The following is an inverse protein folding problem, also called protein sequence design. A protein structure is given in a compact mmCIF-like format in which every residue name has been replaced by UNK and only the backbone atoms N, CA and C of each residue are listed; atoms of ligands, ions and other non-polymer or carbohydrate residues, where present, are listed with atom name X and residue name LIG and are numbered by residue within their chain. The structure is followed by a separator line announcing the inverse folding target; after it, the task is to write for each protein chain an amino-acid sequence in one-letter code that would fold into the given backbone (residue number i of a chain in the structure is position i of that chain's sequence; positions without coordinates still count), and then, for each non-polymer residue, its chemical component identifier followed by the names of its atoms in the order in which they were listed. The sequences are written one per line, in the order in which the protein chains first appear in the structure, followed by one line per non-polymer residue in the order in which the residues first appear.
data_IF_093917804573
#
_entry.id   IF_093917804573
#
_cell.length_a   1.000
_cell.length_b   1.000
_cell.length_c   1.000
_cell.angle_alpha   90.00
_cell.angle_beta   90.00
_cell.angle_gamma   90.00
#
_symmetry.space_group_name_H-M   'P 1'
#
loop_
_entity.id
_entity.type
_entity.pdbx_description
1 polymer ?
#
# COMPACT_ATOMS: atom_id res chain seq x y z
N UNK A 1 6.43 5.49 -25.91
CA UNK A 1 5.61 5.04 -24.82
C UNK A 1 4.37 4.29 -25.90
N UNK A 2 4.51 2.90 -25.82
CA UNK A 2 2.99 2.46 -26.93
C UNK A 2 1.45 2.34 -25.44
N UNK A 3 0.57 2.43 -26.05
CA UNK A 3 -0.45 2.61 -25.50
C UNK A 3 -0.49 0.95 -25.18
N UNK A 4 -0.95 0.30 -24.11
CA UNK A 4 -1.38 -1.03 -23.95
C UNK A 4 -2.46 -1.08 -24.21
N UNK A 5 -3.20 -1.45 -25.16
CA UNK A 5 -4.50 -1.79 -25.98
C UNK A 5 -5.30 -2.97 -25.31
N UNK A 6 -4.52 -3.98 -25.21
CA UNK A 6 -4.59 -5.24 -24.55
C UNK A 6 -5.57 -4.56 -23.12
N UNK A 7 -5.50 -3.66 -22.50
CA UNK A 7 -5.86 -3.63 -21.30
C UNK A 7 -7.22 -2.81 -21.49
N UNK A 8 -8.14 -2.84 -22.09
CA UNK A 8 -9.08 -2.10 -22.32
C UNK A 8 -10.76 -3.51 -22.83
N UNK A 9 -11.81 -2.43 -22.22
CA UNK A 9 -12.85 -2.79 -22.80
C UNK A 9 -13.80 -2.07 -23.71
N UNK A 10 -14.63 -2.92 -24.50
CA UNK A 10 -15.10 -2.04 -25.59
C UNK A 10 -16.15 -0.90 -24.94
N UNK A 11 -16.68 0.14 -25.37
CA UNK A 11 -17.04 0.87 -24.77
C UNK A 11 -17.16 1.20 -23.22
N UNK A 12 -15.80 0.99 -22.70
CA UNK A 12 -15.50 1.67 -21.49
C UNK A 12 -14.14 2.63 -21.12
N UNK A 13 -14.19 3.31 -20.20
CA UNK A 13 -12.29 4.18 -19.54
C UNK A 13 -12.06 3.04 -18.63
N UNK A 14 -10.70 3.12 -18.66
CA UNK A 14 -9.88 1.64 -18.42
C UNK A 14 -8.98 3.17 -17.09
N UNK A 15 -8.71 2.57 -15.91
CA UNK A 15 -8.55 3.51 -14.70
C UNK A 15 -7.67 2.60 -13.53
N UNK A 16 -7.04 3.39 -12.73
CA UNK A 16 -6.26 2.74 -11.67
C UNK A 16 -5.58 1.22 -11.75
N UNK A 17 -4.46 1.85 -12.66
CA UNK A 17 -3.69 0.31 -12.66
C UNK A 17 -3.33 -0.44 -11.45
N UNK A 18 -3.27 -1.40 -11.06
CA UNK A 18 -2.47 -2.25 -9.81
C UNK A 18 -2.17 -3.32 -9.89
N UNK A 19 -0.51 -3.38 -10.48
CA UNK A 19 0.58 -4.26 -10.62
C UNK A 19 0.50 -4.94 -9.59
N UNK A 20 0.50 -6.48 -9.34
CA UNK A 20 1.43 -7.36 -8.61
C UNK A 20 2.09 -8.30 -9.36
N UNK A 21 2.93 -8.82 -8.87
CA UNK A 21 4.65 -9.62 -9.64
C UNK A 21 4.18 -11.22 -8.28
N UNK A 22 3.59 -12.05 -9.49
CA UNK A 22 3.99 -13.22 -8.37
C UNK A 22 5.30 -14.16 -8.97
N UNK A 23 5.87 -14.07 -7.76
CA UNK A 23 7.61 -14.85 -7.84
C UNK A 23 7.76 -16.22 -7.59
N UNK A 24 6.90 -17.07 -8.00
CA UNK A 24 6.88 -18.11 -8.23
C UNK A 24 7.31 -18.76 -9.84
N UNK A 25 6.17 -18.12 -10.47
CA UNK A 25 6.28 -18.40 -12.13
C UNK A 25 7.03 -16.94 -12.78
N UNK A 26 7.07 -16.21 -12.34
CA UNK A 26 7.69 -14.79 -12.64
C UNK A 26 6.68 -14.38 -13.26
N UNK A 27 5.19 -14.53 -12.75
CA UNK A 27 4.19 -13.60 -13.63
C UNK A 27 3.86 -12.32 -13.22
N UNK A 28 3.71 -11.06 -14.19
CA UNK A 28 3.10 -10.17 -13.64
C UNK A 28 1.53 -9.91 -13.68
N UNK A 29 0.75 -9.86 -12.80
CA UNK A 29 -0.77 -9.78 -12.52
C UNK A 29 -0.91 -7.98 -13.12
N UNK A 30 -1.80 -7.35 -13.79
CA UNK A 30 -1.75 -6.34 -13.95
C UNK A 30 -3.83 -6.17 -13.89
N UNK A 31 -4.12 -5.80 -12.18
CA UNK A 31 -5.36 -5.24 -12.10
C UNK A 31 -6.18 -3.91 -12.69
N UNK A 32 -6.50 -3.43 -12.72
CA UNK A 32 -7.76 -2.26 -13.51
C UNK A 32 -9.24 -2.28 -13.14
N UNK A 33 -9.76 -1.00 -13.47
CA UNK A 33 -11.41 -0.70 -13.93
C UNK A 33 -11.40 -0.48 -14.99
N UNK A 34 -12.61 -1.00 -15.51
CA UNK A 34 -12.92 -0.35 -16.56
C UNK A 34 -14.46 0.35 -16.31
N UNK A 35 -15.25 1.52 -16.14
CA UNK A 35 -16.08 1.78 -15.89
C UNK A 35 -16.34 2.07 -17.63
N UNK A 36 -18.20 1.78 -17.59
CA UNK A 36 -18.59 2.13 -18.92
C UNK A 36 -18.60 3.97 -19.13
N UNK A 37 -18.60 4.25 -20.37
CA UNK A 37 -17.49 5.43 -20.93
C UNK A 37 -18.54 6.46 -20.39
N UNK A 38 -19.77 6.78 -20.80
CA UNK A 38 -20.87 7.66 -20.33
C UNK A 38 -20.97 8.05 -18.91
N UNK A 39 -20.68 7.07 -18.15
CA UNK A 39 -21.14 6.95 -16.54
C UNK A 39 -20.18 7.16 -15.36
N UNK A 40 -20.18 7.95 -14.60
CA UNK A 40 -19.62 9.06 -14.08
C UNK A 40 -19.59 7.81 -12.82
N UNK A 41 -18.97 8.61 -11.82
CA UNK A 41 -18.97 8.10 -10.46
C UNK A 41 -20.37 8.84 -9.51
N UNK A 42 -20.92 9.69 -9.57
CA UNK A 42 -21.46 10.38 -8.86
C UNK A 42 -22.95 10.09 -9.69
N UNK A 43 -22.81 9.52 -10.70
CA UNK A 43 -24.20 8.67 -11.31
C UNK A 43 -24.76 7.55 -10.81
N UNK A 44 -23.30 6.85 -10.80
CA UNK A 44 -23.70 5.43 -9.61
C UNK A 44 -23.59 5.37 -8.36
N UNK A 45 -23.14 6.45 -7.52
CA UNK A 45 -23.58 6.90 -6.10
C UNK A 45 -24.89 7.08 -5.72
N UNK A 46 -25.46 7.76 -7.18
CA UNK A 46 -26.63 8.55 -6.36
C UNK A 46 -27.57 7.40 -7.06
N UNK A 47 -27.72 6.61 -7.97
CA UNK A 47 -28.38 5.74 -8.47
C UNK A 47 -28.32 3.93 -8.33
N UNK A 48 -27.59 3.67 -7.84
CA UNK A 48 -26.73 2.36 -6.84
C UNK A 48 -26.68 1.99 -8.22
N UNK A 49 -26.56 2.31 -9.15
CA UNK A 49 -26.34 1.53 -10.70
C UNK A 49 -24.88 1.17 -10.92
N UNK A 50 -24.08 0.44 -10.38
CA UNK A 50 -23.01 -0.23 -10.79
C UNK A 50 -22.97 -0.56 -12.48
N UNK A 51 -21.87 0.13 -12.87
CA UNK A 51 -21.20 0.30 -14.19
C UNK A 51 -19.45 0.00 -14.34
N UNK A 52 -19.06 0.10 -13.07
CA UNK A 52 -17.43 -0.68 -13.33
C UNK A 52 -17.61 -2.02 -12.89
N UNK A 53 -16.43 -2.20 -13.81
CA UNK A 53 -16.03 -4.05 -14.04
C UNK A 53 -14.50 -4.22 -13.83
N UNK A 54 -14.24 -5.30 -12.90
CA UNK A 54 -13.09 -5.81 -12.18
C UNK A 54 -12.11 -6.44 -13.41
N UNK A 55 -11.28 -6.02 -14.22
CA UNK A 55 -10.24 -6.26 -15.00
C UNK A 55 -8.86 -7.17 -14.60
N UNK A 56 -8.45 -7.89 -15.10
CA UNK A 56 -7.12 -8.32 -15.12
C UNK A 56 -6.57 -8.71 -16.66
N UNK A 57 -5.27 -8.49 -16.82
CA UNK A 57 -4.63 -8.79 -18.05
C UNK A 57 -3.06 -9.41 -16.98
N UNK A 58 -2.33 -10.33 -17.66
CA UNK A 58 -1.24 -11.18 -17.10
C UNK A 58 0.25 -11.11 -18.20
N UNK A 59 0.77 -10.79 -17.73
CA UNK A 59 2.20 -11.32 -18.31
C UNK A 59 3.34 -12.37 -18.12
N UNK A 60 3.71 -13.18 -19.05
CA UNK A 60 4.89 -14.03 -18.39
C UNK A 60 6.37 -13.85 -18.98
N UNK A 61 6.30 -12.66 -19.34
CA UNK A 61 8.06 -12.30 -20.00
C UNK A 61 7.81 -10.85 -19.77
N UNK A 62 7.83 -10.59 -18.36
CA UNK A 62 8.31 -9.39 -17.31
C UNK A 62 7.90 -8.37 -17.90
N UNK A 63 6.59 -8.30 -18.48
CA UNK A 63 5.60 -7.22 -19.07
C UNK A 63 6.07 -6.71 -20.30
N UNK A 64 6.39 -7.71 -21.42
CA UNK A 64 6.87 -7.18 -22.37
C UNK A 64 5.39 -7.55 -23.31
N UNK A 65 4.65 -8.48 -23.39
CA UNK A 65 3.55 -8.75 -23.85
C UNK A 65 2.62 -9.41 -23.14
N UNK A 66 0.96 -9.46 -23.21
CA UNK A 66 0.21 -9.37 -22.73
C UNK A 66 -0.78 -9.85 -22.83
N UNK A 67 -1.80 -10.66 -22.04
CA UNK A 67 -2.83 -11.96 -22.65
C UNK A 67 -4.16 -10.90 -22.88
N UNK A 68 -5.21 -11.61 -23.61
CA UNK A 68 -6.50 -11.06 -23.38
C UNK A 68 -7.13 -10.40 -21.93
N UNK A 69 -7.64 -9.57 -22.01
CA UNK A 69 -8.23 -8.98 -21.05
C UNK A 69 -9.83 -10.16 -20.35
N UNK A 70 -9.50 -9.80 -18.97
CA UNK A 70 -10.58 -10.99 -18.09
C UNK A 70 -11.35 -10.10 -17.57
N UNK A 71 -12.50 -10.21 -17.50
CA UNK A 71 -13.52 -9.47 -16.81
C UNK A 71 -13.37 -10.48 -15.58
N UNK A 72 -13.42 -10.20 -14.16
CA UNK A 72 -13.33 -11.15 -13.24
C UNK A 72 -14.72 -10.56 -11.98
N UNK A 73 -15.45 -9.54 -12.66
CA UNK A 73 -16.30 -8.76 -11.51
C UNK A 73 -17.63 -9.86 -10.96
N UNK A 74 -17.94 -10.78 -11.98
CA UNK A 74 -18.86 -12.00 -11.78
C UNK A 74 -18.31 -13.46 -10.60
N UNK A 75 -16.84 -13.08 -10.98
CA UNK A 75 -16.15 -14.10 -10.36
C UNK A 75 -15.40 -13.74 -8.76
N UNK A 76 -14.97 -12.71 -8.77
CA UNK A 76 -14.86 -11.74 -7.35
C UNK A 76 -15.89 -11.51 -6.60
N UNK A 77 -16.34 -10.29 -7.12
CA UNK A 77 -17.52 -9.85 -6.19
C UNK A 77 -18.97 -10.28 -6.47
N UNK A 78 -19.12 -11.40 -7.55
CA UNK A 78 -20.58 -11.82 -7.31
C UNK A 78 -21.54 -10.85 -6.85
N UNK A 79 -22.62 -11.65 -6.29
CA UNK A 79 -24.04 -10.95 -6.07
C UNK A 79 -23.66 -9.75 -4.97
N UNK A 80 -22.48 -9.57 -4.55
CA UNK A 80 -22.70 -8.07 -3.55
C UNK A 80 -22.35 -6.98 -4.79
N UNK A 81 -22.19 -7.16 -5.72
CA UNK A 81 -22.29 -6.02 -7.01
C UNK A 81 -23.49 -4.98 -6.59
N UNK A 82 -24.73 -5.91 -5.95
CA UNK A 82 -25.98 -5.07 -6.02
C UNK A 82 -26.12 -4.32 -5.28
N UNK A 83 -24.92 -4.24 -3.75
CA UNK A 83 -24.47 -3.28 -2.31
C UNK A 83 -23.32 -2.33 -2.76
N UNK A 84 -23.00 -2.56 -3.91
CA UNK A 84 -21.62 -1.45 -4.13
C UNK A 84 -22.44 -0.43 -5.69
N UNK A 85 -22.38 0.53 -5.24
CA UNK A 85 -22.46 1.54 -6.23
C UNK A 85 -21.53 1.82 -7.29
N UNK A 86 -20.37 2.08 -7.01
CA UNK A 86 -19.12 1.64 -7.53
C UNK A 86 -17.84 1.03 -6.33
N UNK A 87 -16.81 0.39 -7.49
CA UNK A 87 -15.79 -0.05 -7.24
C UNK A 87 -14.55 0.13 -7.72
N UNK A 88 -13.27 0.30 -6.88
CA UNK A 88 -12.25 0.22 -7.44
C UNK A 88 -10.82 -0.39 -6.93
N UNK A 89 -9.81 -0.59 -7.80
CA UNK A 89 -8.53 -1.20 -6.83
C UNK A 89 -7.52 0.08 -7.01
N UNK A 90 -6.60 -0.57 -5.93
CA UNK A 90 -5.28 0.55 -5.68
C UNK A 90 -5.80 1.79 -5.68
N UNK A 91 -5.16 2.89 -5.90
CA UNK A 91 -3.87 2.54 -7.37
C UNK A 91 -2.72 2.67 -6.64
N UNK A 92 -1.99 2.06 -7.74
CA UNK A 92 -0.49 1.22 -7.08
C UNK A 92 -0.14 -0.06 -7.35
N UNK A 93 0.60 -0.33 -6.62
CA UNK A 93 0.63 -2.34 -6.73
C UNK A 93 -0.08 -2.48 -5.63
N UNK A 94 -0.28 -4.07 -5.90
CA UNK A 94 -0.71 -4.77 -5.14
C UNK A 94 0.89 -5.72 -4.40
N UNK A 95 0.59 -6.69 -3.84
CA UNK A 95 1.39 -7.53 -2.92
C UNK A 95 1.96 -8.99 -2.72
N UNK A 96 2.52 -9.79 -2.99
CA UNK A 96 2.70 -11.12 -2.69
C UNK A 96 3.23 -11.30 -1.04
N UNK A 97 2.31 -12.31 -0.57
CA UNK A 97 2.94 -12.25 1.23
C UNK A 97 4.10 -13.59 1.09
N UNK A 98 4.57 -13.35 1.95
CA UNK A 98 5.43 -14.47 2.51
C UNK A 98 4.85 -15.82 2.59
N UNK A 99 3.45 -16.01 2.38
CA UNK A 99 2.79 -17.13 2.06
C UNK A 99 2.67 -17.58 1.19
N UNK A 100 3.03 -16.54 0.15
CA UNK A 100 2.26 -17.08 -1.29
C UNK A 100 1.14 -16.39 -1.80
N UNK A 101 0.33 -15.83 -0.73
CA UNK A 101 -0.60 -15.22 -1.36
C UNK A 101 -0.41 -13.95 -1.89
N UNK A 102 -1.70 -13.64 -2.98
CA UNK A 102 -1.55 -12.27 -3.63
C UNK A 102 -2.50 -11.47 -3.33
N UNK A 103 -2.34 -9.83 -2.65
CA UNK A 103 -3.14 -9.41 -2.15
C UNK A 103 -3.38 -7.88 -3.14
N UNK A 104 -4.24 -7.31 -3.45
CA UNK A 104 -4.76 -6.38 -4.01
C UNK A 104 -5.25 -5.42 -3.31
N UNK A 105 -5.10 -4.22 -2.81
CA UNK A 105 -5.74 -3.24 -2.21
C UNK A 105 -7.38 -2.81 -3.21
N UNK A 106 -7.85 -2.28 -2.70
CA UNK A 106 -9.55 -2.30 -3.21
C UNK A 106 -10.09 -1.51 -2.26
N UNK A 107 -11.42 -0.86 -2.77
CA UNK A 107 -12.53 -0.26 -1.95
C UNK A 107 -13.67 0.03 -2.85
N UNK A 108 -14.95 -0.01 -2.21
CA UNK A 108 -16.51 0.06 -2.42
C UNK A 108 -17.06 1.03 -1.70
N UNK A 109 -18.05 1.69 -2.88
CA UNK A 109 -19.16 2.55 -2.19
C UNK A 109 -19.88 1.98 -2.20
N UNK A 110 -20.44 1.23 -0.71
CA UNK A 110 -21.23 0.63 -0.35
C UNK A 110 -22.97 0.98 0.53
N UNK A 111 -23.39 0.11 0.23
CA UNK A 111 -24.97 0.66 0.51
C UNK A 111 -25.84 -0.54 0.97
N UNK A 112 -26.20 -0.23 1.96
CA UNK A 112 -27.13 -1.52 2.34
C UNK A 112 -28.84 -1.45 2.29
N UNK A 113 -29.32 -0.58 1.64
CA UNK A 113 -30.83 -0.42 1.67
C UNK A 113 -31.04 0.23 0.17
N UNK A 114 -31.90 -0.12 -0.47
CA UNK A 114 -32.77 1.10 -1.66
C UNK A 114 -33.90 1.35 -1.15
N UNK A 115 -34.37 2.59 -1.28
CA UNK A 115 -35.60 3.31 -1.16
C UNK A 115 -36.45 3.77 -2.32
N UNK A 116 -37.57 3.37 -2.82
CA UNK A 116 -37.87 3.94 -3.98
C UNK A 116 -37.15 3.54 -5.35
N UNK A 117 -36.20 1.94 -5.17
CA UNK A 117 -35.49 1.55 -6.23
C UNK A 117 -34.01 2.62 -6.40
N UNK A 118 -33.91 3.55 -5.76
CA UNK A 118 -32.17 4.03 -5.59
C UNK A 118 -31.88 3.73 -3.94
N UNK A 119 -30.39 3.82 -3.76
CA UNK A 119 -29.86 4.42 -2.27
C UNK A 119 -30.33 4.97 -2.37
N UNK A 120 -29.85 5.83 -0.57
CA UNK A 120 -30.41 7.08 -0.24
C UNK A 120 -28.54 7.73 -0.49
N UNK A 121 -28.38 8.48 -1.25
CA UNK A 121 -26.91 8.77 -1.53
C UNK A 121 -26.20 8.64 -0.07
N UNK A 122 -26.62 9.66 1.06
CA UNK A 122 -26.02 9.81 2.00
C UNK A 122 -25.48 8.80 3.04
N UNK A 123 -26.01 7.91 2.78
CA UNK A 123 -25.84 6.28 2.95
C UNK A 123 -24.80 5.46 2.15
N UNK A 124 -24.32 5.76 1.39
CA UNK A 124 -23.58 5.37 0.60
C UNK A 124 -22.07 5.82 1.23
N UNK A 125 -21.62 4.30 1.54
CA UNK A 125 -20.22 4.63 2.16
C UNK A 125 -18.74 4.32 1.49
N UNK A 126 -17.83 4.25 1.18
CA UNK A 126 -16.64 4.16 0.69
C UNK A 126 -16.15 3.34 2.01
N UNK A 127 -15.86 1.71 1.86
CA UNK A 127 -14.68 1.60 2.66
C UNK A 127 -13.98 0.63 1.82
N UNK A 128 -12.39 0.39 2.40
CA UNK A 128 -11.30 -0.21 1.72
C UNK A 128 -11.61 -1.60 1.85
N UNK A 129 -11.38 -2.30 1.23
CA UNK A 129 -10.96 -3.90 1.28
C UNK A 129 -9.82 -4.60 0.71
N UNK A 130 -9.49 -6.06 0.72
CA UNK A 130 -8.94 -6.48 0.32
C UNK A 130 -9.16 -7.72 -1.20
N UNK A 131 -8.89 -7.80 -2.46
CA UNK A 131 -8.82 -8.87 -3.11
C UNK A 131 -7.57 -9.81 -2.99
N UNK A 132 -7.83 -11.44 -2.61
CA UNK A 132 -6.68 -12.12 -2.72
C UNK A 132 -6.69 -13.62 -4.01
N UNK A 133 -5.81 -13.88 -3.99
CA UNK A 133 -5.83 -15.42 -4.11
C UNK A 133 -4.44 -15.83 -3.39
N UNK A 134 -5.12 -17.46 -3.58
CA UNK A 134 -3.94 -18.35 -2.81
C UNK A 134 -3.52 -19.51 -3.56
N UNK A 135 -3.85 -19.44 -4.47
CA UNK A 135 -3.60 -20.79 -6.00
C UNK A 135 -2.64 -20.32 -7.25
N UNK A 136 -1.89 -18.75 -6.17
CA UNK A 136 -1.10 -18.11 -7.58
C UNK A 136 -1.80 -17.43 -9.04
N UNK A 137 -3.09 -17.20 -8.32
CA UNK A 137 -3.98 -16.58 -9.51
C UNK A 137 -4.79 -16.61 -9.89
N UNK A 138 -5.08 -18.02 -9.88
CA UNK A 138 -6.13 -19.02 -10.93
C UNK A 138 -7.33 -19.10 -10.17
N UNK A 139 -7.34 -18.26 -8.83
CA UNK A 139 -8.91 -17.79 -8.07
C UNK A 139 -8.82 -16.65 -7.63
N UNK A 140 -9.57 -16.01 -7.41
CA UNK A 140 -9.86 -14.74 -6.49
C UNK A 140 -10.88 -14.83 -6.20
N UNK A 141 -10.98 -13.95 -4.28
CA UNK A 141 -11.64 -13.71 -3.61
C UNK A 141 -11.54 -12.81 -2.75
N UNK A 142 -12.87 -11.56 -2.27
CA UNK A 142 -12.63 -10.45 -1.35
C UNK A 142 -12.58 -11.11 0.01
N UNK A 143 -12.11 -10.17 0.82
CA UNK A 143 -12.02 -10.06 1.63
C UNK A 143 -13.49 -8.90 2.27
N UNK A 144 -13.37 -8.66 3.93
CA UNK A 144 -14.35 -7.93 4.32
C UNK A 144 -14.15 -6.49 4.28
N UNK A 145 -15.13 -5.71 4.19
CA UNK A 145 -14.70 -4.44 3.91
C UNK A 145 -14.59 -3.68 5.46
N UNK A 146 -13.54 -2.84 5.11
CA UNK A 146 -13.00 -2.38 6.62
C UNK A 146 -13.79 -1.32 7.13
N UNK A 147 -14.29 -1.76 8.32
CA UNK A 147 -15.37 -0.65 8.69
C UNK A 147 -15.05 -0.46 10.15
N UNK A 148 -15.53 0.72 10.60
CA UNK A 148 -16.65 1.54 10.33
C UNK A 148 -16.21 2.47 9.56
N UNK A 149 -15.13 3.16 9.95
CA UNK A 149 -14.57 4.30 9.28
C UNK A 149 -14.74 4.30 7.51
N UNK A 150 -14.85 5.48 7.20
CA UNK A 150 -14.91 5.75 5.53
C UNK A 150 -13.59 6.04 4.92
N UNK A 151 -13.64 5.08 4.16
CA UNK A 151 -11.76 4.59 3.63
C UNK A 151 -11.92 4.67 1.70
N UNK A 152 -11.17 5.35 1.33
CA UNK A 152 -11.27 4.84 -0.16
C UNK A 152 -10.14 3.96 -0.77
N UNK A 153 -9.16 4.91 -1.60
CA UNK A 153 -7.81 4.37 -1.97
C UNK A 153 -6.71 4.12 -0.89
N UNK A 154 -6.46 2.74 -0.41
CA UNK A 154 -5.54 2.30 0.10
C UNK A 154 -4.55 0.92 -0.44
N UNK A 155 -3.12 1.03 0.45
CA UNK A 155 -2.31 0.27 0.05
C UNK A 155 -1.87 -1.11 1.27
N UNK A 156 -1.40 -1.30 1.17
CA UNK A 156 -1.01 -2.75 2.12
C UNK A 156 0.61 -2.82 1.84
N UNK A 157 1.05 -3.43 3.57
CA UNK A 157 2.39 -4.06 3.34
C UNK A 157 2.40 -5.21 4.36
N UNK A 158 3.30 -6.41 4.37
CA UNK A 158 4.01 -7.32 5.18
C UNK A 158 4.39 -7.15 5.82
N UNK A 159 3.96 -6.71 7.74
CA UNK A 159 4.91 -6.44 8.26
C UNK A 159 5.14 -8.16 9.13
N UNK A 160 6.40 -8.22 9.17
CA UNK A 160 7.09 -9.31 10.26
C UNK A 160 7.39 -8.54 11.52
N UNK A 161 6.66 -8.98 12.66
CA UNK A 161 6.59 -8.50 14.06
C UNK A 161 8.27 -9.39 14.49
N UNK A 162 9.01 -8.59 15.82
CA UNK A 162 10.36 -9.50 16.50
C UNK A 162 9.47 -10.76 16.92
N UNK A 163 8.37 -11.29 17.08
CA UNK A 163 7.79 -12.72 17.73
C UNK A 163 8.11 -13.66 16.49
N UNK A 164 8.30 -12.56 15.40
CA UNK A 164 8.29 -13.56 13.90
C UNK A 164 6.89 -14.02 13.07
N UNK A 165 5.77 -13.49 14.11
CA UNK A 165 4.82 -13.43 13.62
C UNK A 165 4.26 -12.42 12.33
N UNK A 166 4.14 -12.36 10.97
CA UNK A 166 3.62 -11.25 9.86
C UNK A 166 2.05 -11.22 9.94
N UNK A 167 1.40 -9.77 10.18
CA UNK A 167 0.59 -9.35 9.95
C UNK A 167 0.44 -7.95 8.94
N UNK A 168 -0.82 -8.29 7.65
CA UNK A 168 -0.67 -7.30 7.24
C UNK A 168 -1.19 -5.85 7.48
N UNK A 169 -0.28 -4.84 7.12
CA UNK A 169 -0.47 -3.28 7.42
C UNK A 169 -1.45 -2.93 6.07
N UNK A 170 -2.65 -1.92 6.56
CA UNK A 170 -3.77 -1.20 5.49
C UNK A 170 -3.03 0.73 5.92
N UNK A 171 -2.94 0.77 5.07
CA UNK A 171 -2.98 2.66 5.14
C UNK A 171 -3.80 2.61 3.82
N UNK A 172 -5.05 4.01 4.81
CA UNK A 172 -6.12 4.13 3.71
C UNK A 172 -6.42 5.38 3.66
N UNK A 173 -6.78 6.20 2.54
CA UNK A 173 -7.17 7.79 2.74
C UNK A 173 -8.79 7.72 3.07
N UNK A 174 -8.79 9.07 3.88
CA UNK A 174 -10.14 9.38 4.35
C UNK A 174 -10.26 10.65 4.71
N UNK A 175 -11.43 11.28 4.55
CA UNK A 175 -11.72 12.48 4.73
C UNK A 175 -11.18 13.44 6.16
N UNK A 176 -10.82 12.89 7.00
CA UNK A 176 -10.71 13.14 7.79
C UNK A 176 -9.12 13.71 8.77
N UNK A 177 -8.85 14.57 7.65
CA UNK A 177 -7.15 15.53 7.78
C UNK A 177 -5.88 14.30 8.49
N UNK A 178 -6.36 12.75 8.54
CA UNK A 178 -5.40 11.69 9.09
C UNK A 178 -6.15 10.64 8.33
N UNK A 179 -4.49 9.66 8.15
CA UNK A 179 -4.68 8.32 7.30
C UNK A 179 -5.61 7.61 8.08
N UNK A 180 -5.65 6.46 7.84
CA UNK A 180 -6.63 5.00 8.61
C UNK A 180 -5.53 4.40 8.55
N UNK A 181 -4.86 3.11 9.48
CA UNK A 181 -4.31 2.67 9.62
C UNK A 181 -5.37 1.52 9.98
N UNK A 182 -4.68 -0.03 10.01
CA UNK A 182 -5.51 -1.09 10.14
C UNK A 182 -4.96 -1.93 10.12
N UNK A 183 -4.74 -3.12 10.63
CA UNK A 183 -3.79 -4.64 10.74
C UNK A 183 -4.86 -5.61 10.44
N UNK A 184 -4.64 -6.62 9.65
CA UNK A 184 -5.18 -8.06 9.90
C UNK A 184 -4.01 -9.10 10.45
N UNK A 185 -4.46 -10.01 11.26
CA UNK A 185 -4.07 -10.69 11.49
C UNK A 185 -4.05 -12.70 10.36
N UNK A 186 -4.91 -11.94 9.30
CA UNK A 186 -5.69 -13.26 8.81
C UNK A 186 -5.46 -13.04 7.59
N UNK A 187 -4.68 -12.28 6.94
CA UNK A 187 -3.80 -12.23 6.21
C UNK A 187 -4.78 -11.51 4.57
N UNK A 188 -5.56 -10.45 5.26
CA UNK A 188 -6.32 -9.41 4.45
C UNK A 188 -7.97 -9.73 4.22
N UNK A 189 -8.63 -11.10 5.08
CA UNK A 189 -9.95 -11.31 4.76
C UNK A 189 -10.67 -10.14 6.28
N UNK A 190 -9.99 -10.01 7.11
CA UNK A 190 -10.74 -9.24 8.08
C UNK A 190 -9.74 -8.31 8.77
N UNK A 191 -9.68 -7.28 8.71
CA UNK A 191 -8.97 -6.29 9.72
C UNK A 191 -9.93 -5.78 10.94
N UNK A 192 -8.61 -5.71 11.78
CA UNK A 192 -9.04 -5.31 13.26
C UNK A 192 -9.10 -3.73 13.48
N UNK A 193 -9.78 -3.21 14.60
CA UNK A 193 -9.87 -2.17 14.70
C UNK A 193 -8.97 -0.73 14.23
N UNK A 194 -9.71 -0.29 13.57
CA UNK A 194 -9.16 0.85 12.51
C UNK A 194 -8.25 2.28 13.58
N UNK A 195 -7.50 2.92 12.95
CA UNK A 195 -6.73 4.06 13.68
C UNK A 195 -6.77 4.83 12.85
N UNK A 196 -6.86 6.58 13.23
CA UNK A 196 -6.77 7.64 12.28
C UNK A 196 -5.16 7.31 12.96
N UNK A 197 -4.31 7.88 12.05
CA UNK A 197 -2.75 8.03 12.25
C UNK A 197 -2.48 9.57 13.05
N UNK A 198 -1.93 9.04 13.79
CA UNK A 198 -1.49 10.15 14.43
C UNK A 198 -0.52 11.26 14.01
N UNK A 199 0.58 10.83 13.24
CA UNK A 199 1.43 11.38 12.09
C UNK A 199 1.39 11.68 10.98
N UNK A 200 0.24 11.10 10.27
CA UNK A 200 0.79 10.64 8.77
C UNK A 200 -0.97 11.86 8.51
N UNK A 201 -0.76 13.05 8.11
CA UNK A 201 -1.65 13.74 7.66
C UNK A 201 -2.27 13.47 6.47
N UNK A 202 -3.63 14.10 6.19
CA UNK A 202 -4.52 14.17 5.12
C UNK A 202 -4.77 15.34 4.94
N UNK A 203 -4.68 15.95 3.68
CA UNK A 203 -5.27 17.01 2.91
C UNK A 203 -6.91 17.06 2.73
N UNK A 204 -7.50 18.10 3.40
CA UNK A 204 -9.37 17.98 3.41
C UNK A 204 -9.43 18.89 2.01
N UNK A 205 -10.53 18.89 1.33
CA UNK A 205 -11.55 17.99 1.90
C UNK A 205 -11.45 16.49 0.96
N UNK A 206 -10.91 16.44 -0.09
CA UNK A 206 -10.70 15.18 -1.23
C UNK A 206 -9.32 13.80 -0.15
N UNK A 207 -8.51 14.56 0.25
CA UNK A 207 -7.13 13.93 0.47
C UNK A 207 -5.98 13.13 -0.82
N UNK A 208 -5.39 12.75 -0.58
CA UNK A 208 -4.38 12.35 -2.09
C UNK A 208 -4.74 10.75 -1.57
N UNK A 209 -4.27 9.82 -2.63
CA UNK A 209 -3.93 8.74 -2.33
C UNK A 209 -2.36 8.51 -1.88
N UNK A 210 -1.74 7.55 -0.85
CA UNK A 210 -0.38 7.32 -0.81
C UNK A 210 0.09 6.13 -1.23
N UNK A 211 1.57 5.59 -0.84
CA UNK A 211 1.88 4.68 -0.75
C UNK A 211 2.72 4.04 0.11
N UNK A 212 2.78 2.53 0.57
CA UNK A 212 3.41 1.93 1.59
C UNK A 212 4.18 0.79 1.03
N UNK A 213 5.49 0.50 1.73
CA UNK A 213 6.16 -0.87 1.26
C UNK A 213 6.79 -1.46 2.34
N UNK A 214 7.00 -2.75 2.55
CA UNK A 214 7.76 -2.97 3.76
C UNK A 214 8.91 -3.53 3.45
N UNK A 215 9.96 -3.55 3.99
CA UNK A 215 11.63 -3.53 3.81
C UNK A 215 11.91 -4.39 5.06
N UNK A 216 13.11 -5.09 4.62
CA UNK A 216 14.33 -5.34 5.88
C UNK A 216 15.03 -4.38 6.16
N UNK A 217 15.77 -4.04 7.07
CA UNK A 217 16.86 -3.02 7.41
C UNK A 217 18.21 -3.65 6.71
N UNK A 218 18.99 -3.14 6.82
CA UNK A 218 20.43 -3.03 6.20
C UNK A 218 21.51 -3.69 7.15
N UNK A 219 20.78 -2.59 8.29
CA UNK A 219 21.57 -2.20 9.68
C UNK A 219 20.21 -2.35 10.96
N UNK A 220 20.32 -3.56 11.64
CA UNK A 220 19.77 -3.10 12.38
C UNK A 220 20.63 -2.24 13.12
N UNK A 221 19.86 -1.00 13.72
CA UNK A 221 20.65 -0.72 15.27
C UNK A 221 20.52 -1.01 16.31
N UNK A 222 22.00 -1.61 16.81
CA UNK A 222 21.92 -1.98 18.32
C UNK A 222 21.01 -1.69 19.36
N UNK A 223 19.56 -1.80 19.67
CA UNK A 223 18.65 -1.50 20.73
C UNK A 223 19.70 -1.06 21.86
N UNK A 224 19.97 -0.15 22.08
CA UNK A 224 20.86 0.65 23.45
C UNK A 224 20.19 -0.46 24.48
N UNK A 225 21.52 -1.54 24.55
CA UNK A 225 21.18 -2.47 26.24
C UNK A 225 21.10 -1.18 27.07
N UNK A 226 20.26 -0.89 27.74
CA UNK A 226 20.61 0.11 28.68
C UNK A 226 21.33 -0.74 29.68
N UNK A 227 22.38 -0.13 30.35
CA UNK A 227 23.12 -0.61 31.19
C UNK A 227 22.51 0.22 32.83
N UNK A 228 21.87 -0.44 33.22
CA UNK A 228 21.41 0.10 34.22
C UNK A 228 22.23 -1.20 35.67
N UNK A 229 23.59 -1.54 35.96
CA UNK A 229 24.09 -2.11 36.92
C UNK A 229 25.36 -0.81 37.50
N UNK A 230 25.11 -0.54 38.91
CA UNK A 230 25.73 0.26 39.91
C UNK A 230 26.92 -0.71 40.04
N UNK A 231 27.99 0.54 40.24
CA UNK A 231 29.43 0.32 41.14
C UNK A 231 30.33 -1.05 40.78
N UNK A 232 31.75 -1.14 40.31
CA UNK A 232 32.73 -0.35 40.86
C UNK A 232 33.93 -0.84 40.47
N UNK A 233 35.18 -0.32 40.62
CA UNK A 233 36.64 -0.20 39.34
C UNK A 233 37.34 -0.96 39.99
N UNK A 234 38.33 -0.65 38.66
CA UNK A 234 39.59 -1.47 38.35
C UNK A 234 39.86 -2.55 37.89
N UNK A 235 40.65 -3.05 36.89
CA UNK A 235 42.00 -2.35 36.23
C UNK A 235 42.40 -2.88 35.17
N UNK A 236 43.48 -2.53 34.61
CA UNK A 236 44.10 -2.33 33.30
C UNK A 236 44.90 -3.84 32.93
N UNK A 237 44.44 -4.38 31.55
CA UNK A 237 45.23 -4.52 30.68
C UNK A 237 45.04 -4.74 29.22
N UNK A 238 45.84 -4.32 28.10
CA UNK A 238 45.54 -4.55 26.55
C UNK A 238 46.77 -5.45 26.32
N UNK A 239 47.27 -6.10 25.13
CA UNK A 239 46.37 -6.22 24.32
C UNK A 239 46.67 -7.98 23.64
N UNK A 240 46.09 -8.66 22.48
CA UNK A 240 46.98 -9.47 21.77
C UNK A 240 45.48 -10.35 20.50
N UNK A 241 45.54 -10.04 19.72
CA UNK A 241 45.15 -10.77 18.40
C UNK A 241 44.73 -12.09 18.46
N UNK A 242 43.99 -12.31 17.78
CA UNK A 242 43.47 -13.43 17.04
C UNK A 242 42.45 -14.55 17.22
N UNK A 243 40.99 -14.92 16.69
CA UNK A 243 40.56 -16.07 16.66
C UNK A 243 39.24 -15.91 15.82
N UNK A 244 38.97 -16.89 14.82
CA UNK A 244 38.24 -16.88 14.01
C UNK A 244 36.63 -16.55 14.71
N UNK A 245 36.04 -16.01 12.76
CA UNK A 245 34.35 -15.55 13.03
C UNK A 245 33.99 -17.22 12.82
N UNK A 246 33.44 -18.26 13.98
CA UNK A 246 32.68 -18.86 14.17
C UNK A 246 31.00 -18.62 13.51
N UNK A 247 30.45 -18.72 12.76
CA UNK A 247 30.27 -19.38 12.44
C UNK A 247 28.70 -19.81 12.93
N UNK A 248 28.09 -19.55 14.08
CA UNK A 248 27.10 -19.86 15.28
C UNK A 248 25.97 -19.79 13.97
N UNK A 249 25.30 -20.83 13.47
CA UNK A 249 24.14 -20.98 12.87
C UNK A 249 23.50 -21.49 14.08
N UNK A 250 22.71 -20.06 14.50
CA UNK A 250 21.29 -19.46 15.61
C UNK A 250 20.15 -19.97 14.47
N UNK A 251 19.24 -20.59 15.12
CA UNK A 251 17.51 -20.40 14.57
C UNK A 251 17.70 -18.88 14.35
N UNK A 252 17.20 -19.06 12.93
CA UNK A 252 16.93 -17.30 12.07
C UNK A 252 15.78 -16.91 13.08
N UNK A 253 16.32 -16.03 13.68
CA UNK A 253 15.06 -15.22 14.39
C UNK A 253 14.90 -14.14 12.99
N UNK A 254 13.46 -14.66 12.59
CA UNK A 254 12.75 -13.58 11.93
C UNK A 254 13.25 -11.99 11.94
N UNK A 255 13.92 -11.02 11.34
CA UNK A 255 14.65 -9.97 11.29
C UNK A 255 13.24 -8.98 10.89
N UNK A 256 12.92 -8.00 11.90
CA UNK A 256 11.78 -7.34 12.19
C UNK A 256 11.52 -6.05 10.69
N UNK A 257 10.74 -6.04 9.73
CA UNK A 257 10.55 -5.33 9.36
C UNK A 257 10.08 -4.13 9.20
N UNK A 258 10.72 -3.04 8.44
CA UNK A 258 10.04 -1.39 8.34
C UNK A 258 9.20 -1.30 7.21
N UNK A 259 8.52 0.31 7.77
CA UNK A 259 7.83 0.51 6.70
C UNK A 259 8.09 1.51 6.07
N UNK A 260 7.87 2.08 5.14
CA UNK A 260 8.16 3.12 4.23
C UNK A 260 7.22 3.65 3.33
N UNK A 261 6.65 4.81 3.70
CA UNK A 261 5.23 5.44 3.23
C UNK A 261 5.82 6.93 2.73
N UNK A 262 5.22 7.52 1.32
CA UNK A 262 5.13 7.91 0.81
C UNK A 262 3.87 8.53 0.20
N UNK A 263 3.36 10.25 0.87
CA UNK A 263 2.76 11.25 0.62
C UNK A 263 2.78 12.50 0.73
N UNK A 264 1.97 13.64 0.31
CA UNK A 264 2.01 14.82 -0.10
C UNK A 264 1.79 14.77 1.94
N UNK A 265 3.09 16.22 1.90
CA UNK A 265 3.26 16.74 3.51
C UNK A 265 2.38 17.53 4.14
N UNK A 266 2.28 18.54 2.91
CA UNK A 266 1.20 19.73 3.59
C UNK A 266 -0.09 19.19 4.03
N UNK A 267 -0.73 19.96 4.87
CA UNK A 267 -1.83 19.51 5.64
C UNK A 267 -3.43 20.30 5.14
N UNK A 268 -2.81 21.24 3.67
CA UNK A 268 -4.15 21.57 3.26
C UNK A 268 -4.13 21.44 1.73
N UNK A 269 -2.90 21.48 0.99
CA UNK A 269 -2.56 21.24 -0.25
C UNK A 269 -1.43 19.85 -0.77
N UNK A 270 -2.11 19.25 -1.80
CA UNK A 270 -1.20 18.63 -2.43
C UNK A 270 0.08 18.89 -2.72
N UNK A 271 1.15 19.28 -1.19
CA UNK A 271 2.51 19.82 -2.07
C UNK A 271 3.12 19.06 -0.93
N UNK A 272 4.52 19.46 -1.62
CA UNK A 272 5.73 18.81 -1.26
C UNK A 272 5.90 17.27 -0.61
N UNK A 273 5.94 16.24 -1.27
CA UNK A 273 6.13 14.87 -1.16
C UNK A 273 7.34 14.11 -0.47
N UNK A 274 6.59 13.55 0.85
CA UNK A 274 7.80 13.46 1.93
C UNK A 274 7.72 11.67 2.18
N UNK A 275 8.84 11.26 2.23
CA UNK A 275 9.10 9.78 2.57
C UNK A 275 9.45 10.07 4.37
N UNK A 276 8.28 9.04 4.78
CA UNK A 276 8.08 8.57 6.57
C UNK A 276 8.85 7.41 6.28
N UNK A 277 9.30 7.58 7.67
CA UNK A 277 9.96 6.19 7.61
C UNK A 277 9.28 5.28 8.97
N UNK A 278 9.03 3.80 9.13
CA UNK A 278 8.57 3.25 10.61
C UNK A 278 8.99 2.15 11.09
N UNK A 279 9.93 2.06 12.08
CA UNK A 279 10.99 1.60 12.37
C UNK A 279 9.69 0.36 13.16
N UNK A 280 8.71 0.74 13.87
CA UNK A 280 8.52 -0.18 14.95
C UNK A 280 6.35 0.02 14.46
N UNK A 281 6.31 -1.12 13.57
CA UNK A 281 4.92 -0.82 12.51
C UNK A 281 3.95 -1.12 13.24
N UNK A 282 4.14 -2.15 14.42
CA UNK A 282 3.05 -2.34 15.23
C UNK A 282 3.09 -1.65 16.44
N UNK A 283 3.50 -0.97 16.57
CA UNK A 283 3.54 0.46 17.33
C UNK A 283 2.54 1.70 17.13
N UNK A 284 1.95 2.18 17.83
CA UNK A 284 1.56 3.55 17.49
C UNK A 284 2.23 5.28 17.14
N UNK A 285 1.85 5.29 16.51
CA UNK A 285 2.65 6.50 16.09
C UNK A 285 4.16 6.31 16.38
N UNK A 286 5.10 5.55 15.46
CA UNK A 286 6.26 5.41 15.26
C UNK A 286 6.70 5.93 13.79
N UNK A 287 5.67 6.60 13.35
CA UNK A 287 5.99 7.32 12.04
C UNK A 287 7.45 8.52 12.19
N UNK A 288 7.79 8.45 11.22
CA UNK A 288 9.54 9.91 11.57
C UNK A 288 8.79 11.40 10.87
N UNK A 289 9.83 12.06 11.01
CA UNK A 289 9.40 13.41 10.54
C UNK A 289 9.54 13.38 8.50
N UNK A 290 9.04 13.27 7.51
CA UNK A 290 9.13 13.68 6.78
C UNK A 290 10.54 13.51 6.01
N UNK A 291 11.12 12.94 5.30
CA UNK A 291 12.01 13.50 4.36
C UNK A 291 11.28 13.92 2.91
N UNK A 292 11.58 15.72 2.56
CA UNK A 292 10.88 15.89 1.68
C UNK A 292 11.62 15.58 0.37
N UNK A 293 11.12 14.64 -0.73
CA UNK A 293 11.77 13.92 -1.88
C UNK A 293 11.53 15.31 -2.86
N UNK A 294 10.65 15.48 -3.12
CA UNK A 294 10.20 16.68 -3.79
C UNK A 294 9.12 17.96 -3.73
N UNK A 295 10.10 18.54 -3.57
CA UNK A 295 9.00 20.15 -3.31
C UNK A 295 8.00 20.51 -4.34
N UNK A 296 7.38 21.04 -4.01
CA UNK A 296 5.99 21.82 -4.70
C UNK A 296 4.69 20.86 -5.03
N UNK A 297 4.20 21.41 -5.98
CA UNK A 297 2.76 20.49 -6.51
C UNK A 297 3.42 18.77 -6.77
N UNK A 298 2.45 18.19 -6.06
CA UNK A 298 3.02 16.71 -5.98
C UNK A 298 1.55 15.77 -5.49
N UNK A 299 1.24 14.75 -5.95
CA UNK A 299 -0.11 14.21 -5.91
C UNK A 299 0.09 12.60 -5.43
N UNK A 300 -0.65 11.87 -6.64
CA UNK A 300 -0.58 10.44 -6.19
C UNK A 300 0.99 9.50 -6.39
N UNK A 301 1.32 8.69 -5.38
CA UNK A 301 2.72 7.96 -5.56
C UNK A 301 2.72 6.49 -5.67
N UNK A 302 3.85 5.97 -6.13
CA UNK A 302 3.72 3.94 -5.85
C UNK A 302 5.20 4.10 -5.60
N UNK A 303 5.76 3.08 -4.28
CA UNK A 303 6.89 2.85 -3.82
C UNK A 303 6.87 1.73 -4.49
N UNK A 304 8.45 1.27 -4.65
CA UNK A 304 8.71 -0.41 -4.49
C UNK A 304 10.04 -0.35 -3.84
N UNK A 305 10.37 -1.34 -3.41
CA UNK A 305 11.44 -2.00 -2.60
C UNK A 305 12.55 -2.47 -3.68
N UNK A 306 13.39 -2.15 -3.96
CA UNK A 306 13.99 -2.81 -4.71
C UNK A 306 15.19 -3.58 -3.97
N UNK A 307 14.90 -5.06 -3.97
CA UNK A 307 16.02 -6.40 -3.75
C UNK A 307 16.73 -5.85 -2.31
N UNK A 308 17.50 -6.37 -1.85
CA UNK A 308 18.55 -6.40 -0.48
C UNK A 308 19.48 -5.05 -0.61
N UNK A 309 19.40 -4.23 -1.53
CA UNK A 309 20.46 -3.47 -1.43
C UNK A 309 19.74 -2.26 -1.02
N UNK A 310 18.75 -2.22 -0.33
CA UNK A 310 18.12 -1.32 0.68
C UNK A 310 17.81 0.52 -0.98
N UNK A 311 17.28 0.09 -2.05
CA UNK A 311 17.02 0.63 -2.96
C UNK A 311 16.11 0.90 -2.80
N UNK A 312 15.56 1.74 -3.32
CA UNK A 312 13.86 2.25 -3.43
C UNK A 312 13.66 3.15 -4.86
N UNK A 313 12.36 2.72 -5.30
CA UNK A 313 12.02 3.69 -6.58
C UNK A 313 10.39 3.99 -6.27
N UNK A 314 10.17 5.53 -6.10
CA UNK A 314 9.27 5.86 -5.76
C UNK A 314 8.55 6.85 -7.87
N UNK A 315 7.27 6.63 -8.11
CA UNK A 315 7.06 7.00 -8.97
C UNK A 315 5.97 7.79 -8.72
N UNK A 316 5.66 9.35 -9.16
CA UNK A 316 4.82 10.32 -8.38
C UNK A 316 3.69 10.75 -9.22
N UNK A 317 2.96 11.61 -8.99
CA UNK A 317 2.29 12.88 -9.75
C UNK A 317 3.55 14.43 -9.43
N UNK A 318 3.44 15.35 -10.31
CA UNK A 318 4.08 16.29 -9.85
C UNK A 318 4.07 17.45 -10.79
N UNK A 319 4.34 18.55 -10.81
CA UNK A 319 4.50 19.70 -11.74
C UNK A 319 5.01 20.66 -11.33
N UNK A 320 4.63 22.25 -12.43
CA UNK A 320 5.53 23.76 -11.29
C UNK A 320 4.43 23.72 -10.74
N UNK A 321 2.99 23.89 -11.57
CA UNK A 321 1.78 24.57 -11.28
C UNK A 321 0.71 23.66 -10.58
N UNK A 322 0.77 22.64 -10.89
CA UNK A 322 -0.49 21.88 -10.47
C UNK A 322 0.38 20.26 -11.18
N UNK A 323 -0.26 19.13 -9.52
CA UNK A 323 0.60 17.94 -9.84
C UNK A 323 0.37 16.84 -10.45
N UNK A 324 -1.08 17.19 -11.67
CA UNK A 324 -1.00 16.91 -12.47
C UNK A 324 -0.18 17.09 -14.29
N UNK A 325 0.34 17.48 -14.01
CA UNK A 325 1.16 17.81 -15.12
C UNK A 325 2.42 16.71 -15.49
N UNK A 326 2.85 15.87 -14.97
CA UNK A 326 3.57 14.81 -15.04
C UNK A 326 3.60 14.00 -14.08
N UNK A 327 4.72 12.53 -14.57
CA UNK A 327 4.84 11.36 -13.85
C UNK A 327 6.63 11.63 -13.45
N UNK A 328 7.19 11.79 -12.31
CA UNK A 328 8.35 11.40 -12.04
C UNK A 328 8.72 10.46 -11.77
N UNK A 329 9.87 9.96 -11.69
CA UNK A 329 10.93 8.69 -11.09
C UNK A 329 11.85 9.51 -9.96
N UNK A 330 11.92 8.77 -9.25
CA UNK A 330 13.36 8.68 -7.95
C UNK A 330 13.43 7.63 -7.48
N UNK A 331 14.83 7.30 -7.59
CA UNK A 331 15.86 6.40 -6.71
C UNK A 331 16.40 7.09 -5.63
N UNK A 332 16.41 6.46 -4.55
CA UNK A 332 17.04 6.59 -3.02
C UNK A 332 17.35 5.28 -2.36
N UNK A 333 17.71 5.61 -1.05
CA UNK A 333 18.92 4.93 -0.72
C UNK A 333 18.10 4.55 1.06
N UNK A 334 18.76 3.63 1.41
CA UNK A 334 18.05 3.32 3.15
C UNK A 334 19.02 4.53 4.00
N UNK A 335 20.36 4.55 3.34
CA UNK A 335 21.05 5.15 4.31
C UNK A 335 21.10 6.75 4.02
N UNK A 336 20.44 7.39 2.82
CA UNK A 336 19.83 8.52 2.60
C UNK A 336 18.50 8.52 3.66
N UNK A 337 17.77 8.03 3.92
CA UNK A 337 16.37 7.89 4.81
C UNK A 337 16.81 8.04 6.39
N UNK A 338 18.08 7.03 6.36
CA UNK A 338 18.62 6.86 7.78
C UNK A 338 19.67 8.34 7.95
N UNK A 339 20.14 9.02 7.35
CA UNK A 339 21.00 9.84 7.56
C UNK A 339 19.89 11.27 7.34
N UNK A 340 18.81 11.63 7.08
CA UNK A 340 17.80 12.58 7.32
C UNK A 340 16.76 11.95 9.00
N UNK A 341 17.15 11.34 8.90
CA UNK A 341 15.89 10.62 10.01
C UNK A 341 17.03 11.14 11.69
N UNK A 342 18.55 11.07 11.54
CA UNK A 342 18.92 11.09 12.48
C UNK A 342 19.59 12.75 12.85
N UNK A 343 19.35 13.74 11.78
CA UNK A 343 19.53 15.09 11.86
C UNK A 343 17.74 15.71 12.56
N UNK A 344 16.70 15.29 12.84
CA UNK A 344 15.42 15.85 12.84
C UNK A 344 15.42 15.61 14.80
#
# INVERSE_FOLDING_TARGET
MKPLMEAMLPGHRTMNPCPVWEQKNGCVYLFFICVQSHVTERHQIMTGRNAARLCLIYSQDAGCSWSEVRDLTEEVIGPEIEHWATFAVGPGHGIQLQSGRLVIPAYAYYFSHRLCCFPLACRVKPHSLMIYSDDLGVTWHHGRLIQPLVTTECQVAEVTKASGHSVLYCNARTPNRRRVEALSSDCGEYFEAQALSQQLCEQPPHGCQGSVVSFQPLVIPNRCQNFSDKNTPSTQQSPLLGSALELKEGVGTASETWLLYSHPTNKKHRVDLGIYLNQSPTETACWSHPWVLHHGPSGYSDLAALGEEGLFGCLFECGTEDELEQISFRLFTEKEILGYVKKD
#
